data_IF_748296124315
#
_entry.id   IF_748296124315
#
_cell.length_a   1.000
_cell.length_b   1.000
_cell.length_c   1.000
_cell.angle_alpha   90.00
_cell.angle_beta   90.00
_cell.angle_gamma   90.00
#
_symmetry.space_group_name_H-M   'P 1'
#
loop_
_entity.id
_entity.type
_entity.pdbx_description
1 polymer ?
#
# COMPACT_ATOMS: atom_id res chain seq x y z
N UNK A 1 3.98 -10.15 -9.85
CA UNK A 1 3.64 -10.07 -11.48
C UNK A 1 4.02 -11.55 -11.83
N UNK A 2 4.76 -11.99 -11.37
CA UNK A 2 5.81 -13.61 -12.06
C UNK A 2 4.96 -14.87 -12.09
N UNK A 3 4.03 -14.81 -10.69
CA UNK A 3 3.65 -16.01 -10.81
C UNK A 3 2.32 -15.59 -11.79
N UNK A 4 1.65 -14.64 -12.10
CA UNK A 4 0.34 -14.57 -13.06
C UNK A 4 0.90 -14.68 -14.54
N UNK A 5 2.22 -14.56 -14.59
CA UNK A 5 3.22 -14.59 -16.27
C UNK A 5 3.39 -16.19 -16.32
N UNK A 6 4.02 -16.68 -14.97
CA UNK A 6 3.77 -18.19 -15.19
C UNK A 6 2.46 -19.34 -15.25
N UNK A 7 1.28 -18.63 -14.84
CA UNK A 7 0.16 -19.31 -14.75
C UNK A 7 0.29 -20.02 -13.10
N UNK A 8 0.89 -19.72 -12.58
CA UNK A 8 0.62 -20.13 -10.90
C UNK A 8 -0.13 -19.81 -10.46
N UNK A 9 -0.71 -18.22 -10.40
CA UNK A 9 -2.25 -17.70 -10.19
C UNK A 9 -2.60 -17.04 -11.30
N UNK A 10 -3.85 -16.85 -11.56
CA UNK A 10 -4.97 -16.24 -12.56
C UNK A 10 -4.81 -14.87 -12.41
N UNK A 11 -5.16 -14.32 -11.13
CA UNK A 11 -4.68 -12.66 -11.41
C UNK A 11 -4.10 -12.68 -10.34
N UNK A 12 -3.78 -11.16 -9.55
CA UNK A 12 -3.33 -10.52 -8.64
C UNK A 12 -3.96 -9.08 -8.75
N UNK A 13 -3.84 -8.91 -6.94
CA UNK A 13 -3.82 -7.10 -7.11
C UNK A 13 -2.53 -6.76 -6.68
N UNK A 14 -1.93 -6.00 -7.22
CA UNK A 14 -0.81 -4.86 -6.87
C UNK A 14 -0.59 -3.57 -6.71
N UNK A 15 0.16 -3.46 -5.61
CA UNK A 15 0.06 -1.52 -5.39
C UNK A 15 1.69 -1.28 -5.43
N UNK A 16 2.17 -1.48 -6.75
CA UNK A 16 3.01 -0.58 -7.60
C UNK A 16 3.38 -1.07 -8.63
N UNK A 17 4.41 -0.23 -9.70
CA UNK A 17 4.76 -0.11 -10.95
C UNK A 17 4.69 -2.18 -11.63
N UNK A 18 4.36 -2.91 -12.69
CA UNK A 18 4.66 -4.21 -13.04
C UNK A 18 6.01 -3.72 -13.85
N UNK A 19 6.54 -4.59 -13.60
CA UNK A 19 7.98 -4.36 -14.45
C UNK A 19 7.74 -4.33 -15.75
N UNK A 20 8.81 -3.30 -16.60
CA UNK A 20 8.79 -3.33 -17.38
C UNK A 20 8.84 -4.71 -18.50
N UNK A 21 9.52 -5.18 -18.41
CA UNK A 21 9.62 -6.89 -18.79
C UNK A 21 8.02 -7.61 -19.10
N UNK A 22 7.59 -6.82 -18.04
CA UNK A 22 6.06 -7.96 -17.97
C UNK A 22 5.15 -7.32 -18.48
N UNK A 23 5.53 -5.92 -18.62
CA UNK A 23 3.95 -5.08 -19.58
C UNK A 23 3.66 -5.44 -20.75
N UNK A 24 4.31 -6.24 -21.46
CA UNK A 24 3.74 -7.16 -22.71
C UNK A 24 2.93 -8.08 -22.59
N UNK A 25 3.45 -9.00 -21.17
CA UNK A 25 2.66 -10.34 -21.08
C UNK A 25 1.26 -9.98 -20.01
N UNK A 26 1.41 -8.97 -19.15
CA UNK A 26 0.15 -8.76 -18.76
C UNK A 26 -1.01 -7.58 -19.23
N UNK A 27 -1.57 -7.82 -19.10
CA UNK A 27 -3.17 -6.59 -18.92
C UNK A 27 -3.12 -6.01 -17.46
N UNK A 28 -3.34 -4.52 -17.12
CA UNK A 28 -3.01 -4.09 -16.12
C UNK A 28 -4.17 -2.77 -15.79
N UNK A 29 -5.10 -3.08 -14.96
CA UNK A 29 -6.43 -2.43 -14.54
C UNK A 29 -6.07 -1.88 -13.66
N UNK A 30 -6.58 -0.40 -13.20
CA UNK A 30 -6.75 0.61 -12.32
C UNK A 30 -7.25 -0.28 -11.23
N UNK A 31 -7.85 -0.11 -10.39
CA UNK A 31 -9.12 -0.76 -9.12
C UNK A 31 -8.96 0.03 -8.46
N UNK A 32 -8.19 0.55 -7.37
CA UNK A 32 -8.53 1.13 -6.30
C UNK A 32 -7.21 2.14 -5.83
N UNK A 33 -7.67 3.37 -5.09
CA UNK A 33 -6.43 4.42 -4.78
C UNK A 33 -6.13 3.58 -3.02
N UNK A 34 -5.36 4.00 -2.65
CA UNK A 34 -4.59 3.18 -1.45
C UNK A 34 -3.89 4.25 -0.85
N UNK A 35 -4.28 5.14 0.40
CA UNK A 35 -3.73 6.23 1.00
C UNK A 35 -2.76 5.83 2.16
N UNK A 36 -1.39 5.93 2.24
CA UNK A 36 -0.60 5.45 3.05
C UNK A 36 -0.18 6.76 3.89
N UNK A 37 -0.47 6.53 5.27
CA UNK A 37 -0.66 7.89 6.26
C UNK A 37 0.51 7.02 7.53
N UNK A 38 1.38 8.67 7.77
CA UNK A 38 1.85 8.42 9.15
C UNK A 38 1.09 8.17 10.12
N UNK A 39 1.12 6.92 10.70
CA UNK A 39 0.53 6.22 11.98
C UNK A 39 1.74 6.50 13.40
N UNK A 40 0.76 6.69 14.48
CA UNK A 40 1.20 6.82 15.35
C UNK A 40 0.50 6.51 16.65
N UNK A 41 1.10 6.48 18.03
CA UNK A 41 -0.19 5.63 19.15
C UNK A 41 -0.62 6.74 19.61
N UNK A 42 -2.13 6.68 19.74
CA UNK A 42 -2.37 8.32 20.51
C UNK A 42 -2.00 8.71 21.72
N UNK A 43 -1.05 7.92 22.93
CA UNK A 43 -0.17 8.55 23.39
C UNK A 43 1.25 9.32 23.24
N UNK A 44 1.43 9.08 21.67
CA UNK A 44 2.53 10.22 21.25
C UNK A 44 2.71 11.24 20.90
N UNK A 45 3.42 12.42 21.60
CA UNK A 45 3.57 13.81 21.39
C UNK A 45 2.62 14.41 20.10
N UNK A 46 3.17 14.15 19.55
CA UNK A 46 2.46 14.31 17.81
C UNK A 46 0.70 14.17 17.59
N UNK A 47 0.48 13.09 19.01
CA UNK A 47 -1.25 13.06 18.13
C UNK A 47 -2.00 13.40 18.51
N UNK A 48 -2.04 14.98 19.01
CA UNK A 48 -2.60 16.11 19.31
C UNK A 48 -2.68 16.99 18.10
N UNK A 49 -1.99 16.73 17.14
CA UNK A 49 -1.29 17.55 16.02
C UNK A 49 -1.81 17.03 14.34
N UNK A 50 -3.03 18.28 14.25
CA UNK A 50 -3.36 17.52 12.61
C UNK A 50 -2.10 18.02 11.90
N UNK A 51 -1.45 18.33 12.09
CA UNK A 51 -0.50 18.29 10.67
C UNK A 51 0.99 18.93 11.44
N UNK A 52 2.02 17.94 10.65
CA UNK A 52 3.21 18.09 10.97
C UNK A 52 4.37 18.83 9.97
N UNK A 53 5.21 19.43 10.02
CA UNK A 53 6.50 19.61 9.21
C UNK A 53 7.24 18.57 8.49
N UNK A 54 7.46 18.98 7.81
CA UNK A 54 8.40 17.90 6.77
C UNK A 54 9.63 17.89 7.74
N UNK A 55 10.36 19.02 8.57
CA UNK A 55 11.63 18.55 9.32
C UNK A 55 11.02 17.52 10.71
N UNK A 56 9.97 17.46 11.09
CA UNK A 56 9.85 16.75 12.24
C UNK A 56 9.78 15.57 11.77
N UNK A 57 9.91 14.93 10.71
CA UNK A 57 10.46 13.72 10.58
C UNK A 57 11.75 12.94 11.05
N UNK A 58 12.63 13.75 10.60
CA UNK A 58 14.25 13.48 11.00
C UNK A 58 14.17 13.02 12.34
N UNK A 59 12.81 13.60 13.07
CA UNK A 59 13.11 13.58 15.28
C UNK A 59 12.40 12.25 15.32
N UNK A 60 11.93 11.54 14.33
CA UNK A 60 11.21 10.32 14.95
C UNK A 60 11.69 9.04 14.57
N UNK A 61 11.63 7.91 15.42
CA UNK A 61 11.56 6.40 15.16
C UNK A 61 11.09 5.93 14.73
N UNK A 62 11.35 5.11 13.15
CA UNK A 62 10.46 4.66 12.10
C UNK A 62 10.52 3.28 12.44
N UNK A 63 9.52 2.61 12.10
CA UNK A 63 9.51 1.13 12.05
C UNK A 63 8.77 0.70 10.31
N UNK A 64 9.41 0.38 9.32
CA UNK A 64 9.51 -0.07 8.14
C UNK A 64 9.44 -1.51 7.81
N UNK A 65 8.19 -1.41 6.43
CA UNK A 65 8.53 -2.49 5.72
C UNK A 65 10.06 -2.63 5.10
N UNK A 66 10.59 -4.00 4.78
CA UNK A 66 11.69 -4.64 4.52
C UNK A 66 11.74 -3.65 3.33
N UNK A 67 13.07 -3.52 2.34
CA UNK A 67 13.63 -2.52 1.49
C UNK A 67 13.12 -3.09 0.40
N UNK A 68 12.36 -4.19 0.01
CA UNK A 68 11.90 -4.84 -0.82
C UNK A 68 10.78 -5.04 -1.68
N UNK A 69 9.97 -4.13 -0.37
CA UNK A 69 8.24 -3.76 -0.54
C UNK A 69 8.39 -2.80 -1.26
N UNK A 70 7.17 -3.09 -1.83
CA UNK A 70 6.41 -1.93 -3.18
C UNK A 70 5.89 -0.57 -1.97
N UNK A 71 5.31 -1.13 -0.92
CA UNK A 71 4.92 -0.07 -0.43
C UNK A 71 5.88 0.91 0.20
N UNK A 72 6.74 0.20 0.87
CA UNK A 72 8.47 1.00 0.99
C UNK A 72 9.15 1.97 0.05
N UNK A 73 8.75 1.22 -1.47
CA UNK A 73 9.39 1.92 -2.34
C UNK A 73 8.28 3.10 -2.94
N UNK A 74 7.46 2.86 -2.52
CA UNK A 74 6.30 4.36 -3.25
C UNK A 74 5.92 5.17 -1.91
N UNK A 75 6.54 4.84 -1.03
CA UNK A 75 6.70 5.91 0.47
C UNK A 75 8.28 6.57 0.02
N UNK A 76 8.93 6.14 0.01
CA UNK A 76 10.67 6.59 -0.51
C UNK A 76 10.78 7.27 -1.43
N UNK A 77 9.67 7.12 -2.42
CA UNK A 77 9.70 7.93 -3.40
C UNK A 77 9.36 9.20 -3.33
N UNK A 78 8.00 8.93 -2.81
CA UNK A 78 6.91 10.51 -2.63
C UNK A 78 7.93 11.25 -1.47
N UNK A 79 8.54 10.57 -0.39
CA UNK A 79 9.11 11.82 -0.05
C UNK A 79 10.26 12.38 -0.47
N UNK A 80 11.14 11.38 -1.03
CA UNK A 80 12.66 12.17 -2.12
C UNK A 80 11.65 13.27 -2.50
N UNK A 81 10.77 12.30 -3.77
CA UNK A 81 9.84 13.92 -4.56
C UNK A 81 9.55 15.21 -3.62
N UNK A 82 9.49 14.95 -2.58
CA UNK A 82 9.19 15.96 -1.79
C UNK A 82 10.25 16.74 -0.85
N UNK A 83 11.69 16.48 -1.47
CA UNK A 83 12.71 17.43 -0.73
C UNK A 83 13.18 16.23 0.78
N UNK A 84 12.73 15.39 1.17
CA UNK A 84 13.03 14.70 2.33
C UNK A 84 14.32 13.41 1.97
N UNK A 85 15.21 13.95 2.47
CA UNK A 85 16.35 12.67 2.58
C UNK A 85 15.91 11.39 3.27
N UNK A 86 15.43 10.70 2.72
CA UNK A 86 14.88 9.55 3.31
C UNK A 86 16.05 8.80 3.70
N UNK A 87 17.50 9.14 3.69
CA UNK A 87 18.69 8.39 4.66
C UNK A 87 18.71 8.82 6.07
N UNK A 88 18.46 10.14 5.75
CA UNK A 88 18.41 10.44 7.40
C UNK A 88 17.05 10.41 8.11
N UNK A 89 16.27 9.57 7.84
CA UNK A 89 15.35 9.40 8.56
C UNK A 89 15.91 8.10 9.66
N UNK A 90 15.31 7.91 10.64
CA UNK A 90 15.69 7.18 12.13
C UNK A 90 15.15 5.36 11.75
N UNK A 91 15.35 4.93 10.97
CA UNK A 91 15.40 3.61 11.16
C UNK A 91 15.53 2.64 12.45
N UNK A 92 14.29 2.76 13.18
CA UNK A 92 14.97 1.39 14.51
C UNK A 92 14.60 0.14 14.15
N UNK A 93 13.79 -0.50 13.19
CA UNK A 93 13.26 -1.74 13.21
C UNK A 93 12.80 -1.53 11.42
N UNK A 94 13.07 -2.99 11.20
CA UNK A 94 12.48 -2.94 10.13
C UNK A 94 12.08 -4.32 10.35
N UNK A 95 10.47 -4.58 9.47
CA UNK A 95 9.71 -5.94 10.10
C UNK A 95 9.11 -6.30 8.45
N UNK A 96 8.91 -7.27 8.10
CA UNK A 96 8.14 -8.33 6.81
C UNK A 96 6.66 -8.33 7.20
N UNK A 97 5.69 -7.96 8.01
CA UNK A 97 4.40 -7.74 8.16
C UNK A 97 3.69 -6.36 8.83
N UNK A 98 2.83 -6.14 8.26
CA UNK A 98 1.65 -4.79 8.07
C UNK A 98 1.03 -4.74 9.88
N UNK A 99 1.29 -6.35 10.31
CA UNK A 99 0.07 -6.67 11.36
C UNK A 99 1.50 -5.85 13.08
N UNK A 100 2.68 -6.84 12.32
CA UNK A 100 4.11 -6.49 12.94
C UNK A 100 4.05 -5.22 13.61
N UNK A 101 4.06 -4.21 12.29
CA UNK A 101 4.23 -2.80 12.10
C UNK A 101 3.40 -2.20 13.10
N UNK A 102 1.56 -2.72 12.87
CA UNK A 102 0.81 -2.15 13.80
C UNK A 102 1.19 -2.81 15.22
N UNK A 103 1.29 -3.67 15.88
CA UNK A 103 1.49 -3.99 16.98
C UNK A 103 2.93 -2.40 17.77
N UNK A 104 3.93 -2.89 16.73
CA UNK A 104 4.88 -2.00 17.52
C UNK A 104 4.85 -0.68 17.59
N UNK A 105 4.06 -0.20 16.50
CA UNK A 105 3.79 1.43 16.16
C UNK A 105 2.69 1.31 18.01
N UNK A 106 1.81 0.28 18.27
CA UNK A 106 0.60 0.63 19.33
C UNK A 106 1.88 0.33 20.81
N UNK A 107 2.79 -0.50 20.81
CA UNK A 107 3.64 -0.34 21.63
C UNK A 107 4.82 0.43 22.16
N UNK A 108 4.32 1.86 21.29
CA UNK A 108 5.33 2.92 21.46
C UNK A 108 6.90 2.92 21.16
N UNK A 109 6.79 1.57 20.03
CA UNK A 109 8.19 1.66 19.64
C UNK A 109 8.59 2.54 18.69
N UNK A 110 7.70 3.44 17.71
CA UNK A 110 8.09 4.21 16.98
C UNK A 110 6.42 4.61 16.09
N UNK A 111 7.00 4.85 14.97
CA UNK A 111 6.18 5.49 13.80
C UNK A 111 6.21 4.82 12.75
N UNK A 112 5.31 4.60 11.92
CA UNK A 112 5.02 3.83 10.71
C UNK A 112 4.17 4.44 9.73
N UNK A 113 4.60 4.17 8.06
CA UNK A 113 3.85 4.59 7.17
C UNK A 113 3.39 3.21 6.83
N UNK A 114 1.58 3.20 6.94
CA UNK A 114 1.22 2.30 6.73
C UNK A 114 -0.07 2.52 5.59
N UNK A 115 -0.99 1.55 4.75
CA UNK A 115 -2.22 1.61 4.39
C UNK A 115 -3.19 2.12 5.04
N UNK A 116 -3.90 3.50 4.98
CA UNK A 116 -5.25 4.03 6.24
C UNK A 116 -6.37 2.58 6.11
N UNK A 117 -6.62 1.56 5.40
CA UNK A 117 -7.48 0.88 5.10
C UNK A 117 -7.03 -0.55 5.99
N UNK A 118 -5.46 -0.59 6.33
CA UNK A 118 -5.44 -1.68 7.17
C UNK A 118 -5.60 -1.06 8.62
N UNK A 119 -5.20 0.00 9.11
CA UNK A 119 -5.88 0.56 10.24
C UNK A 119 -6.85 1.39 10.75
N UNK A 120 -8.03 0.78 9.58
CA UNK A 120 -9.20 1.16 10.42
C UNK A 120 -9.38 0.61 11.63
N UNK A 121 -9.40 -0.41 11.52
CA UNK A 121 -10.16 -0.95 13.42
C UNK A 121 -9.70 -0.37 14.43
N UNK A 122 -7.68 0.28 14.03
CA UNK A 122 -7.47 0.60 15.48
C UNK A 122 -7.32 2.13 15.63
N UNK A 123 -8.07 3.06 14.29
CA UNK A 123 -8.41 4.18 14.38
C UNK A 123 -9.55 4.17 14.99
N UNK A 124 -10.81 3.31 14.81
CA UNK A 124 -12.09 3.19 15.34
C UNK A 124 -12.24 2.96 16.82
N UNK A 125 -11.17 2.45 17.36
CA UNK A 125 -11.08 2.09 18.98
C UNK A 125 -10.10 2.96 19.56
N UNK A 126 -9.56 3.48 18.79
CA UNK A 126 -8.47 4.97 19.38
C UNK A 126 -7.48 4.21 20.02
N UNK A 127 -6.83 3.46 19.57
CA UNK A 127 -5.49 2.92 19.90
C UNK A 127 -4.18 3.55 19.28
N UNK A 128 -4.65 4.39 18.05
CA UNK A 128 -4.17 4.60 16.90
C UNK A 128 -4.35 6.17 16.29
N UNK A 129 -3.65 6.92 15.88
CA UNK A 129 -4.20 7.76 14.73
C UNK A 129 -3.17 8.44 13.81
N UNK A 130 -3.46 8.85 13.40
CA UNK A 130 -2.79 9.69 12.04
C UNK A 130 -2.61 10.71 11.95
N UNK A 131 -1.39 11.44 11.35
CA UNK A 131 -0.65 12.69 11.38
C UNK A 131 -0.60 12.70 9.81
N UNK A 132 -0.75 13.98 9.49
CA UNK A 132 -1.01 14.89 7.95
C UNK A 132 0.87 15.44 8.08
N UNK A 133 1.16 15.10 7.08
CA UNK A 133 2.40 16.10 6.60
C UNK A 133 2.37 17.09 5.90
N UNK A 134 2.79 18.20 5.96
CA UNK A 134 2.74 19.15 5.40
C UNK A 134 2.98 19.25 3.85
N UNK A 135 2.34 19.51 2.95
CA UNK A 135 2.53 19.59 1.50
C UNK A 135 2.83 17.69 0.79
N UNK A 136 2.48 16.93 1.92
CA UNK A 136 2.72 15.72 1.32
C UNK A 136 1.57 14.86 1.39
N UNK A 137 1.05 13.91 0.23
CA UNK A 137 0.24 13.05 0.46
C UNK A 137 0.55 11.70 -0.13
N UNK A 138 0.35 10.62 0.04
CA UNK A 138 1.52 9.22 -0.50
C UNK A 138 0.05 8.44 -0.79
N UNK A 139 -0.34 8.41 -1.85
CA UNK A 139 -1.53 7.74 -2.53
C UNK A 139 -0.54 6.98 -3.78
N UNK A 140 -1.27 5.48 -3.65
CA UNK A 140 -0.87 4.48 -4.55
C UNK A 140 -2.19 4.01 -5.66
N UNK A 141 -2.12 3.61 -6.60
CA UNK A 141 -2.81 2.98 -7.16
C UNK A 141 -2.88 1.43 -7.32
N UNK A 142 -4.05 0.57 -6.44
CA UNK A 142 -3.77 -1.07 -6.61
C UNK A 142 -4.27 -1.00 -8.17
N UNK A 143 -3.79 -2.37 -8.83
CA UNK A 143 -4.09 -2.74 -9.84
C UNK A 143 -4.39 -4.01 -9.93
N UNK A 144 -5.58 -4.63 -10.56
CA UNK A 144 -5.66 -6.10 -11.05
C UNK A 144 -4.77 -6.06 -12.08
N UNK A 145 -4.10 -7.45 -12.30
CA UNK A 145 -3.14 -7.99 -13.21
C UNK A 145 -3.40 -9.39 -13.20
N UNK A 146 -3.79 -9.83 -14.69
CA UNK A 146 -3.97 -11.32 -15.29
C UNK A 146 -3.04 -11.24 -16.57
N UNK A 147 -2.99 -12.22 -16.80
CA UNK A 147 -2.23 -12.88 -18.37
C UNK A 147 -3.80 -12.90 -19.56
N UNK A 148 -3.78 -12.60 -20.25
CA UNK A 148 -4.92 -12.17 -21.01
C UNK A 148 -4.80 -13.33 -22.35
N UNK A 149 -3.66 -13.94 -22.45
CA UNK A 149 -3.59 -15.32 -23.07
C UNK A 149 -3.19 -16.80 -22.40
N UNK A 150 -3.44 -16.82 -21.41
CA UNK A 150 -4.02 -17.86 -20.35
C UNK A 150 -5.52 -17.87 -19.44
N UNK A 151 -5.68 -19.68 -19.82
CA UNK A 151 -7.04 -19.89 -18.93
C UNK A 151 -7.18 -19.52 -17.41
N UNK A 152 -8.21 -19.01 -17.47
CA UNK A 152 -8.70 -18.86 -15.95
C UNK A 152 -9.82 -19.56 -15.27
N UNK A 153 -9.29 -20.10 -14.17
CA UNK A 153 -10.00 -20.73 -13.25
C UNK A 153 -11.81 -20.07 -13.35
N UNK A 154 -12.56 -21.14 -12.95
CA UNK A 154 -13.87 -20.67 -12.60
C UNK A 154 -13.98 -19.63 -11.27
N UNK A 155 -13.43 -20.04 -10.40
CA UNK A 155 -12.89 -19.25 -9.87
C UNK A 155 -12.33 -17.81 -9.49
N UNK A 156 -11.49 -17.63 -10.48
CA UNK A 156 -11.35 -16.16 -10.80
C UNK A 156 -12.18 -15.60 -11.31
N UNK A 157 -12.99 -16.45 -12.48
CA UNK A 157 -13.86 -15.37 -13.06
C UNK A 157 -14.75 -15.09 -12.31
N UNK A 158 -15.38 -15.80 -11.31
CA UNK A 158 -16.36 -15.40 -10.07
C UNK A 158 -16.06 -14.21 -9.25
N UNK A 159 -14.66 -14.65 -8.63
CA UNK A 159 -14.12 -13.29 -7.94
C UNK A 159 -14.30 -12.32 -8.53
N UNK A 160 -13.55 -12.11 -10.07
CA UNK A 160 -13.36 -10.68 -10.89
C UNK A 160 -14.78 -10.10 -11.20
N UNK A 161 -15.99 -11.01 -11.44
CA UNK A 161 -17.42 -10.70 -11.94
C UNK A 161 -17.75 -9.87 -10.01
N UNK A 162 -17.51 -10.59 -9.10
CA UNK A 162 -19.04 -10.58 -8.14
C UNK A 162 -18.47 -9.82 -7.27
N UNK A 163 -16.48 -10.09 -6.86
CA UNK A 163 -16.08 -9.41 -5.56
C UNK A 163 -15.32 -7.93 -6.09
N UNK A 164 -14.55 -8.23 -6.77
CA UNK A 164 -14.04 -6.94 -7.47
C UNK A 164 -14.25 -5.53 -7.46
N UNK A 165 -16.14 -6.05 -8.18
CA UNK A 165 -16.68 -4.48 -8.40
C UNK A 165 -17.07 -3.77 -7.08
N UNK A 166 -17.31 -5.11 -5.70
CA UNK A 166 -17.85 -4.53 -5.02
C UNK A 166 -16.94 -3.43 -3.96
N UNK A 167 -15.75 -3.14 -4.39
CA UNK A 167 -14.52 -2.88 -3.51
C UNK A 167 -13.51 -1.58 -4.55
N UNK A 168 -14.09 -1.68 -5.47
CA UNK A 168 -13.11 -0.90 -6.62
C UNK A 168 -13.36 0.72 -6.29
N UNK A 169 -12.55 1.53 -6.24
CA UNK A 169 -12.67 2.72 -5.81
C UNK A 169 -13.10 3.38 -7.52
N UNK A 170 -12.40 2.53 -8.36
CA UNK A 170 -13.09 3.28 -9.88
C UNK A 170 -14.15 2.56 -10.77
N UNK A 171 -14.94 2.63 -11.78
CA UNK A 171 -15.73 2.14 -12.74
C UNK A 171 -15.05 0.90 -13.35
N UNK A 172 -14.67 -0.05 -11.65
CA UNK A 172 -14.18 -1.31 -12.52
C UNK A 172 -15.47 -2.15 -13.57
N UNK A 173 -15.03 -2.37 -14.71
CA UNK A 173 -15.68 -3.00 -15.66
C UNK A 173 -14.69 -4.54 -15.53
N UNK A 174 -15.83 -5.34 -15.07
CA UNK A 174 -15.32 -7.33 -14.96
C UNK A 174 -15.20 -7.66 -16.58
N UNK A 175 -15.80 -7.39 -17.42
CA UNK A 175 -15.72 -7.51 -18.62
C UNK A 175 -14.42 -7.57 -19.28
N UNK A 176 -13.95 -6.30 -18.89
CA UNK A 176 -12.50 -6.28 -19.40
C UNK A 176 -11.49 -7.54 -19.43
N UNK A 177 -12.07 -8.37 -18.13
CA UNK A 177 -11.20 -9.69 -17.43
C UNK A 177 -11.91 -11.08 -18.39
N UNK A 178 -11.75 -10.82 -19.71
CA UNK A 178 -12.75 -12.10 -20.57
C UNK A 178 -11.86 -13.11 -20.30
N UNK A 179 -12.65 -14.34 -19.83
CA UNK A 179 -12.37 -15.76 -20.42
C UNK A 179 -11.91 -15.73 -21.99
N UNK A 180 -10.64 -16.36 -22.32
CA UNK A 180 -10.41 -17.10 -23.84
C UNK A 180 -11.44 -17.64 -24.23
N UNK A 181 -12.16 -17.47 -25.05
CA UNK A 181 -13.16 -18.07 -26.02
C UNK A 181 -12.59 -19.45 -26.38
#
# INVERSE_FOLDING_TARGET
AWSVVNGQIDLAIVGGEVPPELQESLEVIPYAEDELALILPVSHYLAEKETIQKDDLYHLNFITLDSQSTIRKVIDKVLSQSNIDTRRLKVEMELSSIEAIKNAVQSGLGVAFVSVSAIERELQIGVMTTVKIEQIVINRILSVIYNPNRYRSKAAEAFSQEVLPLFSSFNFNPDRIKPLS
#
